data_IF_669709423499
#
_entry.id   IF_669709423499
#
_cell.length_a   1.000
_cell.length_b   1.000
_cell.length_c   1.000
_cell.angle_alpha   90.00
_cell.angle_beta   90.00
_cell.angle_gamma   90.00
#
_symmetry.space_group_name_H-M   'P 1'
#
loop_
_entity.id
_entity.type
_entity.pdbx_description
1 polymer ?
#
# COMPACT_ATOMS: atom_id res chain seq x y z
N UNK A 1 -10.86 0.78 -19.43
CA UNK A 1 -9.31 0.86 -19.26
C UNK A 1 -8.92 0.63 -18.90
N UNK A 2 -9.18 0.10 -17.44
CA UNK A 2 -8.40 -0.63 -16.22
C UNK A 2 -8.59 -2.25 -16.30
N UNK A 3 -8.97 -3.27 -16.99
CA UNK A 3 -8.75 -4.75 -17.01
C UNK A 3 -7.43 -4.92 -17.67
N UNK A 4 -7.21 -4.05 -18.53
CA UNK A 4 -5.65 -4.99 -19.14
C UNK A 4 -4.53 -4.53 -18.29
N UNK A 5 -4.42 -3.30 -17.30
CA UNK A 5 -3.77 -2.74 -16.54
C UNK A 5 -2.99 -3.86 -15.16
N UNK A 6 -4.31 -4.35 -15.04
CA UNK A 6 -4.34 -5.64 -13.92
C UNK A 6 -4.00 -6.63 -13.89
N UNK A 7 -3.88 -7.35 -15.37
CA UNK A 7 -3.43 -8.07 -15.85
C UNK A 7 -1.31 -7.81 -16.27
N UNK A 8 -1.18 -7.20 -16.44
CA UNK A 8 0.22 -6.87 -16.61
C UNK A 8 0.75 -6.62 -15.85
N UNK A 9 0.56 -5.99 -14.24
CA UNK A 9 0.67 -5.70 -13.32
C UNK A 9 1.04 -7.29 -12.58
N UNK A 10 0.48 -8.11 -12.69
CA UNK A 10 0.30 -8.97 -12.62
C UNK A 10 1.48 -10.54 -12.42
N UNK A 11 1.46 -10.05 -14.15
CA UNK A 11 2.32 -10.93 -14.89
C UNK A 11 3.95 -10.64 -14.47
N UNK A 12 3.91 -9.04 -14.00
CA UNK A 12 5.40 -8.32 -13.76
C UNK A 12 5.63 -9.15 -12.44
N UNK A 13 4.90 -9.11 -11.36
CA UNK A 13 4.47 -9.33 -9.69
C UNK A 13 5.18 -10.73 -9.69
N UNK A 14 3.89 -11.83 -9.91
CA UNK A 14 4.12 -12.87 -10.10
C UNK A 14 5.28 -14.30 -10.95
N UNK A 15 5.85 -13.34 -12.06
CA UNK A 15 6.72 -13.84 -12.49
C UNK A 15 5.99 -15.47 -13.63
N UNK A 16 4.95 -15.53 -13.41
CA UNK A 16 3.90 -16.26 -13.73
C UNK A 16 3.18 -16.46 -15.05
N UNK A 17 3.95 -17.23 -15.61
CA UNK A 17 3.36 -17.39 -17.56
C UNK A 17 2.86 -18.77 -17.55
N UNK A 18 1.72 -18.86 -17.53
CA UNK A 18 0.79 -19.48 -18.03
C UNK A 18 -0.71 -19.61 -17.29
N UNK A 19 -1.96 -20.43 -17.91
CA UNK A 19 -3.20 -20.10 -17.73
C UNK A 19 -3.30 -20.56 -16.04
N UNK A 20 -2.74 -21.74 -15.84
CA UNK A 20 -3.22 -22.25 -14.43
C UNK A 20 -2.19 -20.90 -13.11
N UNK A 21 -1.13 -20.25 -12.88
CA UNK A 21 -1.02 -19.14 -12.31
C UNK A 21 -1.44 -18.06 -12.74
N UNK A 22 -2.11 -17.95 -13.61
CA UNK A 22 -2.94 -16.50 -13.84
C UNK A 22 -4.35 -16.38 -13.16
N UNK A 23 -5.15 -17.76 -13.51
CA UNK A 23 -6.02 -18.21 -12.59
C UNK A 23 -6.00 -18.18 -11.36
N UNK A 24 -5.00 -18.60 -10.46
CA UNK A 24 -4.98 -18.46 -9.29
C UNK A 24 -4.39 -16.91 -8.66
N UNK A 25 -3.84 -16.44 -9.45
CA UNK A 25 -3.40 -14.87 -8.87
C UNK A 25 -5.01 -14.28 -8.89
N UNK A 26 -6.12 -14.98 -10.07
CA UNK A 26 -7.17 -13.51 -10.23
C UNK A 26 -7.87 -14.71 -9.16
N UNK A 27 -8.01 -15.67 -8.45
CA UNK A 27 -8.60 -16.03 -7.14
C UNK A 27 -8.41 -15.33 -6.41
N UNK A 28 -6.91 -15.18 -6.35
CA UNK A 28 -6.85 -14.87 -4.95
C UNK A 28 -6.80 -13.76 -4.31
N UNK A 29 -6.21 -12.58 -5.68
CA UNK A 29 -7.27 -11.08 -5.52
C UNK A 29 -8.57 -11.12 -5.64
N UNK A 30 -9.33 -11.66 -5.77
CA UNK A 30 -10.85 -11.84 -5.60
C UNK A 30 -10.95 -12.16 -3.80
N UNK A 31 -10.52 -13.37 -4.00
CA UNK A 31 -10.84 -13.37 -2.52
C UNK A 31 -10.42 -12.19 -1.27
N UNK A 32 -9.19 -12.10 -1.49
CA UNK A 32 -8.52 -10.47 -0.57
C UNK A 32 -8.84 -9.69 -0.84
N UNK A 33 -9.89 -9.01 -1.75
CA UNK A 33 -10.49 -7.56 -2.18
C UNK A 33 -12.19 -8.15 -1.40
N UNK A 34 -12.65 -9.40 -1.47
CA UNK A 34 -14.28 -9.68 -1.14
C UNK A 34 -13.79 -9.67 0.53
N UNK A 35 -12.60 -10.11 0.86
CA UNK A 35 -12.55 -10.14 2.42
C UNK A 35 -12.47 -8.24 2.78
N UNK A 36 -11.29 -7.78 2.41
CA UNK A 36 -11.12 -6.48 2.58
C UNK A 36 -11.82 -5.49 2.75
N UNK A 37 -13.41 -5.77 1.84
CA UNK A 37 -14.38 -4.91 1.05
C UNK A 37 -15.60 -5.16 2.20
N UNK A 38 -15.48 -6.43 2.98
CA UNK A 38 -16.59 -6.68 3.61
C UNK A 38 -17.33 -5.51 4.90
N UNK A 39 -18.50 -5.49 5.08
CA UNK A 39 -19.26 -4.59 6.26
C UNK A 39 -18.35 -4.49 7.22
N UNK A 40 -18.30 -6.01 7.85
CA UNK A 40 -17.88 -6.22 9.14
C UNK A 40 -15.99 -5.72 8.78
N UNK A 41 -15.78 -5.80 7.98
CA UNK A 41 -14.11 -5.47 7.96
C UNK A 41 -13.80 -3.56 7.87
N UNK A 42 -14.81 -3.11 6.98
CA UNK A 42 -14.75 -1.91 6.74
C UNK A 42 -15.24 -1.02 7.99
N UNK A 43 -15.64 -1.43 8.42
CA UNK A 43 -16.68 -1.48 10.73
C UNK A 43 -15.03 -1.77 11.75
N UNK A 44 -14.02 -2.56 10.87
CA UNK A 44 -13.28 -3.14 11.59
C UNK A 44 -11.84 -1.46 11.74
N UNK A 45 -11.88 -1.21 10.57
CA UNK A 45 -10.96 -0.41 9.96
C UNK A 45 -11.08 0.96 10.14
N UNK A 46 -12.77 1.30 10.63
CA UNK A 46 -13.30 2.48 11.06
C UNK A 46 -12.19 3.29 12.30
N UNK A 47 -11.88 2.95 12.52
CA UNK A 47 -11.35 3.50 13.89
C UNK A 47 -9.80 4.16 13.42
N UNK A 48 -9.26 3.09 12.68
CA UNK A 48 -7.78 3.33 12.25
C UNK A 48 -7.91 4.37 11.20
N UNK A 49 -8.75 4.74 10.62
CA UNK A 49 -9.02 5.92 9.10
C UNK A 49 -9.52 7.10 9.84
N UNK A 50 -10.13 6.84 11.23
CA UNK A 50 -10.53 8.31 12.11
C UNK A 50 -9.38 8.35 12.78
N UNK A 51 -8.35 7.49 13.08
CA UNK A 51 -7.10 8.36 13.67
C UNK A 51 -5.93 9.17 12.91
N UNK A 52 -6.11 8.74 11.52
CA UNK A 52 -5.07 8.85 10.46
C UNK A 52 -5.54 10.01 9.98
N UNK A 53 -6.83 10.42 9.99
CA UNK A 53 -8.03 11.24 9.59
C UNK A 53 -7.31 12.75 10.63
N UNK A 54 -7.32 12.56 11.82
CA UNK A 54 -7.04 12.89 12.69
C UNK A 54 -5.65 13.82 12.87
N UNK A 55 -4.64 12.60 12.47
CA UNK A 55 -3.33 12.89 12.26
C UNK A 55 -3.06 13.92 10.98
N UNK A 56 -4.32 13.50 9.60
CA UNK A 56 -4.00 14.83 8.84
C UNK A 56 -4.33 15.81 9.26
N UNK A 57 -5.49 15.81 10.12
CA UNK A 57 -5.82 17.23 10.37
C UNK A 57 -5.02 18.20 11.15
N UNK A 58 -4.39 17.42 12.46
CA UNK A 58 -3.30 17.81 13.00
C UNK A 58 -2.05 18.40 12.60
N UNK A 59 -1.90 17.69 11.60
CA UNK A 59 -0.93 17.85 10.58
C UNK A 59 -0.96 19.33 9.63
N UNK A 60 -2.63 19.54 9.52
CA UNK A 60 -2.71 20.81 8.35
C UNK A 60 -2.77 21.96 9.59
N UNK A 61 -3.49 21.73 10.64
CA UNK A 61 -3.11 22.40 11.73
C UNK A 61 -2.10 23.42 12.01
N UNK A 62 -0.87 22.34 12.84
CA UNK A 62 0.23 22.82 12.79
C UNK A 62 1.10 23.51 11.84
N UNK A 63 0.70 23.33 11.06
CA UNK A 63 1.49 24.04 9.49
C UNK A 63 1.07 25.42 9.55
N UNK A 64 -0.70 25.67 9.63
CA UNK A 64 -1.06 27.20 9.51
C UNK A 64 -0.79 27.89 10.76
N UNK A 65 -0.24 27.10 12.03
CA UNK A 65 -0.14 27.58 13.02
C UNK A 65 1.02 28.40 13.48
N UNK A 66 2.52 27.15 13.02
CA UNK A 66 3.61 27.81 13.24
C UNK A 66 4.20 28.47 12.13
N UNK A 67 3.78 29.27 11.04
CA UNK A 67 4.36 29.22 10.22
C UNK A 67 3.49 30.32 9.37
N UNK A 68 3.37 31.65 9.54
CA UNK A 68 2.97 32.93 8.15
C UNK A 68 2.79 32.35 7.32
N UNK A 69 2.26 32.02 6.45
CA UNK A 69 2.11 31.53 5.06
C UNK A 69 2.62 30.45 4.90
N UNK A 70 2.10 29.22 5.30
CA UNK A 70 2.77 28.04 5.01
C UNK A 70 2.08 27.10 4.22
N UNK A 71 2.25 26.94 2.75
CA UNK A 71 1.69 26.60 2.14
C UNK A 71 1.48 24.70 2.72
N UNK A 72 0.47 24.14 2.48
CA UNK A 72 0.43 22.85 2.30
C UNK A 72 0.23 22.00 1.01
N UNK A 73 1.38 21.17 0.54
CA UNK A 73 1.09 20.28 -0.68
C UNK A 73 0.03 19.43 -0.11
N UNK A 74 -0.85 19.64 -1.00
CA UNK A 74 -2.21 18.57 -0.86
C UNK A 74 -1.99 17.32 -1.39
N UNK A 75 -1.08 16.96 -2.19
CA UNK A 75 -0.41 16.05 -2.97
C UNK A 75 0.47 14.95 -1.60
N UNK A 76 0.88 15.49 -1.17
CA UNK A 76 2.05 15.05 -0.11
C UNK A 76 1.09 14.57 1.27
N UNK A 77 0.14 15.67 1.77
CA UNK A 77 -0.18 15.41 2.58
C UNK A 77 -1.78 14.25 2.61
N UNK A 78 -1.90 13.84 1.30
CA UNK A 78 -2.57 13.43 0.93
C UNK A 78 -2.10 11.34 0.53
N UNK A 79 -1.23 11.58 -0.09
CA UNK A 79 -0.16 10.33 -0.34
C UNK A 79 0.42 9.62 1.16
N UNK A 80 0.53 10.41 2.26
CA UNK A 80 0.71 9.99 3.23
C UNK A 80 -0.53 9.55 4.34
N UNK A 81 -1.65 10.29 4.37
CA UNK A 81 -2.81 10.10 4.70
C UNK A 81 -3.09 8.30 4.11
N UNK A 82 -2.64 8.23 2.94
CA UNK A 82 -3.56 7.12 2.12
C UNK A 82 -2.40 6.20 2.73
N UNK A 83 -1.01 6.34 2.83
CA UNK A 83 0.21 5.40 2.99
C UNK A 83 0.17 5.23 4.59
N UNK A 84 -0.28 5.60 5.36
CA UNK A 84 -0.45 5.54 6.91
C UNK A 84 -1.23 4.88 7.18
N UNK A 85 -2.57 4.57 6.47
CA UNK A 85 -3.78 3.98 6.51
C UNK A 85 -3.61 2.07 6.42
N UNK A 86 -2.36 2.16 5.93
CA UNK A 86 -1.74 0.19 5.10
C UNK A 86 -0.55 0.69 5.72
N UNK A 87 -0.53 1.47 6.78
CA UNK A 87 1.27 1.11 7.48
C UNK A 87 1.20 1.11 8.66
N UNK A 88 2.18 1.39 9.61
CA UNK A 88 2.32 1.18 11.23
C UNK A 88 2.38 2.74 11.11
N UNK A 89 1.08 3.85 11.12
CA UNK A 89 1.16 4.88 11.53
C UNK A 89 1.38 5.47 13.06
N UNK A 90 3.00 6.11 12.48
CA UNK A 90 3.86 6.39 14.24
C UNK A 90 3.71 7.65 14.66
N UNK A 91 2.47 7.99 15.83
CA UNK A 91 2.55 9.41 15.80
C UNK A 91 4.03 10.29 15.68
N UNK A 92 3.76 10.97 15.18
CA UNK A 92 5.15 12.51 15.51
C UNK A 92 4.20 13.24 16.03
N UNK A 93 5.31 13.50 16.47
CA UNK A 93 4.97 15.00 17.45
C UNK A 93 4.42 16.52 16.48
N UNK A 94 4.30 16.62 15.90
CA UNK A 94 3.19 17.11 14.52
C UNK A 94 2.28 17.05 13.87
N UNK A 95 2.10 15.38 13.81
CA UNK A 95 1.55 14.41 12.82
C UNK A 95 1.55 14.54 11.24
N UNK A 96 2.46 15.25 10.93
CA UNK A 96 2.96 14.64 9.98
C UNK A 96 4.13 13.61 10.10
N UNK A 97 4.06 12.65 8.81
CA UNK A 97 4.66 11.76 8.10
C UNK A 97 6.30 11.42 8.87
N UNK A 98 6.71 10.24 9.03
CA UNK A 98 7.44 10.10 9.69
C UNK A 98 8.45 9.37 8.76
N UNK A 99 9.82 9.62 8.97
CA UNK A 99 11.30 9.24 8.11
C UNK A 99 10.97 7.83 7.20
N UNK A 100 10.38 6.67 8.34
CA UNK A 100 10.24 5.30 8.17
C UNK A 100 8.77 5.80 6.63
N UNK A 101 7.91 6.11 7.58
CA UNK A 101 6.54 6.33 6.29
C UNK A 101 6.90 7.03 5.14
N UNK A 102 7.81 7.86 5.12
CA UNK A 102 8.61 8.61 3.98
C UNK A 102 9.18 8.04 2.70
N UNK A 103 10.36 7.30 3.64
CA UNK A 103 11.07 5.74 3.28
C UNK A 103 9.98 5.18 2.24
N UNK A 104 9.04 4.70 2.77
CA UNK A 104 7.98 3.79 1.90
C UNK A 104 7.24 3.94 0.96
N UNK A 105 6.53 5.25 0.89
CA UNK A 105 5.77 6.01 0.23
C UNK A 105 6.31 6.18 -0.84
N UNK A 106 7.92 7.07 -0.45
CA UNK A 106 8.42 7.17 -1.91
C UNK A 106 8.91 6.26 -2.72
N UNK A 107 9.15 4.96 -2.35
CA UNK A 107 9.57 3.08 -2.82
C UNK A 107 7.68 2.65 -3.38
N UNK A 108 6.79 2.93 -3.01
CA UNK A 108 5.82 2.52 -3.84
C UNK A 108 5.83 3.55 -4.45
N UNK A 109 5.59 4.54 -4.52
CA UNK A 109 5.93 5.61 -5.74
C UNK A 109 6.64 5.50 -6.62
N UNK A 110 7.93 5.11 -6.46
CA UNK A 110 9.02 4.59 -7.43
C UNK A 110 8.42 3.64 -7.87
N UNK A 111 7.97 2.56 -7.79
CA UNK A 111 7.38 1.14 -7.90
C UNK A 111 5.86 1.90 -9.27
N UNK A 112 5.07 2.68 -8.35
CA UNK A 112 4.37 3.46 -9.46
C UNK A 112 4.45 3.47 -10.74
N UNK A 113 5.76 4.48 -10.29
CA UNK A 113 6.50 5.09 -11.48
C UNK A 113 6.79 4.11 -12.68
N UNK A 114 7.49 2.87 -11.98
CA UNK A 114 8.39 1.97 -12.78
C UNK A 114 6.99 1.15 -13.39
N UNK A 115 5.69 0.85 -13.24
CA UNK A 115 4.58 0.04 -13.44
C UNK A 115 3.81 1.38 -14.10
N UNK A 116 3.72 2.44 -14.61
CA UNK A 116 2.66 3.20 -15.07
C UNK A 116 3.40 3.68 -16.43
N UNK A 117 4.75 4.00 -15.88
CA UNK A 117 6.02 4.77 -17.40
C UNK A 117 5.92 3.45 -18.34
N UNK A 118 6.30 3.56 -19.78
CA UNK A 118 6.57 3.07 -20.70
C UNK A 118 7.91 2.04 -19.88
N UNK A 119 8.09 1.01 -19.89
CA UNK A 119 9.07 0.35 -18.72
C UNK A 119 10.67 0.97 -18.87
N UNK A 120 10.91 1.61 -18.83
CA UNK A 120 12.23 2.46 -19.53
C UNK A 120 13.52 1.31 -19.13
N UNK A 121 13.50 0.50 -18.17
CA UNK A 121 14.25 -0.98 -18.21
C UNK A 121 14.01 -1.48 -19.45
N UNK A 122 12.92 -1.96 -20.01
CA UNK A 122 12.78 -2.74 -21.21
C UNK A 122 14.07 -2.26 -22.26
N UNK A 123 14.19 -0.76 -22.00
CA UNK A 123 15.26 -0.22 -23.35
C UNK A 123 16.68 0.01 -22.51
N UNK A 124 16.42 0.50 -21.06
CA UNK A 124 17.82 0.86 -20.30
C UNK A 124 17.81 -0.53 -19.49
N UNK A 125 18.84 -1.66 -19.76
CA UNK A 125 18.75 -2.75 -18.37
C UNK A 125 19.14 -2.76 -17.47
N UNK A 126 20.28 -1.26 -17.56
CA UNK A 126 20.62 -0.58 -16.00
C UNK A 126 19.17 -0.29 -14.98
N UNK A 127 18.67 0.23 -15.65
CA UNK A 127 17.51 0.76 -14.77
C UNK A 127 16.64 -0.28 -13.86
N UNK A 128 16.46 -1.98 -14.36
CA UNK A 128 16.17 -2.45 -13.66
C UNK A 128 16.86 -3.00 -12.19
N UNK A 129 18.23 -1.86 -11.32
CA UNK A 129 18.32 -2.06 -10.56
C UNK A 129 17.82 -1.23 -9.40
N UNK A 130 17.00 -0.11 -9.89
CA UNK A 130 16.09 0.95 -9.28
C UNK A 130 15.17 0.65 -8.98
N UNK A 131 14.39 -0.65 -9.67
CA UNK A 131 13.18 -1.60 -8.92
C UNK A 131 13.68 -2.19 -7.73
N UNK A 132 14.81 -3.07 -8.32
CA UNK A 132 15.59 -4.03 -6.76
C UNK A 132 15.62 -2.76 -5.58
N UNK A 133 15.90 -1.68 -5.76
CA UNK A 133 16.01 -0.73 -4.48
C UNK A 133 14.94 -0.52 -4.05
N UNK A 134 13.88 -0.16 -5.05
CA UNK A 134 12.31 0.07 -3.74
C UNK A 134 11.75 -1.31 -3.31
N UNK A 135 11.80 -2.52 -4.33
CA UNK A 135 11.30 -3.52 -3.68
C UNK A 135 12.18 -4.04 -2.58
N UNK A 136 13.40 -3.70 -2.26
CA UNK A 136 13.85 -3.73 -0.72
C UNK A 136 13.05 -2.91 -0.05
N UNK A 137 13.17 -1.84 -0.08
CA UNK A 137 12.39 -1.00 1.05
C UNK A 137 11.12 -1.53 1.63
N UNK A 138 10.37 -2.06 0.47
CA UNK A 138 8.97 -2.57 0.65
C UNK A 138 9.41 -3.86 1.48
N UNK A 139 10.41 -4.59 1.01
CA UNK A 139 10.73 -5.93 1.80
C UNK A 139 10.49 -5.86 2.98
N UNK A 140 11.83 -4.85 3.45
CA UNK A 140 12.17 -4.72 5.06
C UNK A 140 11.14 -4.52 5.78
N UNK A 141 9.96 -3.70 5.50
CA UNK A 141 8.98 -3.46 6.25
C UNK A 141 7.88 -4.92 5.93
N UNK A 142 8.02 -5.39 5.21
CA UNK A 142 6.95 -6.69 5.69
C UNK A 142 7.42 -7.61 5.74
N UNK A 143 8.76 -8.24 5.40
CA UNK A 143 9.22 -9.70 5.75
C UNK A 143 9.36 -9.87 7.38
N UNK A 144 9.91 -8.82 8.28
CA UNK A 144 9.54 -9.12 9.36
C UNK A 144 8.68 -9.38 10.07
N UNK A 145 6.98 -8.86 9.94
CA UNK A 145 6.19 -8.49 10.02
C UNK A 145 5.49 -10.36 9.92
N UNK A 146 5.48 -10.93 8.73
CA UNK A 146 5.12 -12.18 8.08
C UNK A 146 6.19 -13.11 8.96
N UNK A 147 7.97 -12.77 9.21
CA UNK A 147 8.30 -13.75 10.01
C UNK A 147 7.95 -13.38 11.92
N UNK A 148 7.29 -12.75 12.01
CA UNK A 148 6.77 -12.77 13.30
C UNK A 148 5.45 -13.67 13.52
N UNK A 149 4.52 -13.61 12.34
CA UNK A 149 3.40 -14.15 12.83
C UNK A 149 4.06 -15.95 12.26
N UNK A 150 4.89 -16.39 11.70
CA UNK A 150 5.25 -17.63 11.60
C UNK A 150 5.56 -18.11 12.57
N UNK A 151 6.57 -17.50 13.24
CA UNK A 151 6.88 -17.71 14.08
C UNK A 151 6.54 -17.85 15.70
N UNK A 152 5.10 -17.27 15.57
CA UNK A 152 3.78 -17.47 16.35
C UNK A 152 4.21 -15.88 17.43
N UNK A 153 5.03 -15.17 17.64
CA UNK A 153 5.10 -14.22 18.21
C UNK A 153 4.19 -12.61 18.17
N UNK A 154 3.39 -12.78 16.99
CA UNK A 154 2.44 -12.16 16.58
C UNK A 154 1.47 -13.01 16.42
N UNK A 155 -0.52 -12.10 16.43
CA UNK A 155 -1.57 -13.17 16.34
C UNK A 155 -2.92 -12.39 16.55
N UNK A 156 -2.41 -11.18 16.68
CA UNK A 156 -3.62 -9.95 16.45
C UNK A 156 -3.34 -9.26 15.04
N UNK A 157 -4.72 -9.10 14.37
CA UNK A 157 -4.42 -8.23 13.44
C UNK A 157 -4.36 -6.64 13.53
N UNK A 158 -3.65 -6.32 12.91
CA UNK A 158 -3.90 -4.81 13.46
C UNK A 158 -3.60 -3.93 12.12
N UNK A 159 -3.62 -4.25 10.57
CA UNK A 159 -3.67 -3.95 9.50
C UNK A 159 -3.91 -4.74 8.33
N UNK A 160 -3.80 -4.75 6.96
CA UNK A 160 -4.16 -5.05 5.89
C UNK A 160 -3.17 -6.37 5.56
N UNK A 161 -1.86 -6.38 6.11
CA UNK A 161 -0.76 -7.04 5.55
C UNK A 161 -1.00 -8.32 6.96
N UNK A 162 -1.73 -7.97 7.79
CA UNK A 162 -1.96 -9.00 9.61
C UNK A 162 -2.61 -9.76 8.83
N UNK A 163 -4.14 -9.09 8.06
CA UNK A 163 -5.60 -9.55 7.85
C UNK A 163 -4.91 -10.56 6.32
N UNK A 164 -4.12 -10.05 5.62
CA UNK A 164 -3.94 -11.15 4.70
C UNK A 164 -3.04 -12.50 4.97
N UNK A 165 -1.81 -11.91 5.68
CA UNK A 165 -1.33 -13.07 6.74
C UNK A 165 -2.63 -14.31 7.95
N UNK A 166 -3.25 -13.84 8.30
CA UNK A 166 -4.39 -14.53 8.83
C UNK A 166 -5.38 -15.36 8.21
N UNK A 167 -5.24 -15.20 6.93
CA UNK A 167 -6.44 -15.81 6.10
C UNK A 167 -5.86 -17.18 6.20
N UNK A 168 -6.91 -18.07 6.35
CA UNK A 168 -7.01 -19.84 6.73
C UNK A 168 -7.96 -20.42 5.80
N UNK A 169 -7.42 -21.32 4.83
CA UNK A 169 -8.33 -22.40 4.11
C UNK A 169 -9.73 -22.95 5.20
N UNK A 170 -10.27 -23.99 5.00
CA UNK A 170 -11.27 -24.78 5.87
C UNK A 170 -10.18 -26.11 6.35
N UNK A 171 -9.35 -25.78 5.88
CA UNK A 171 -8.37 -27.21 7.12
C UNK A 171 -7.66 -26.17 8.31
N UNK A 172 -7.49 -24.86 8.01
CA UNK A 172 -6.83 -24.14 9.17
C UNK A 172 -5.70 -23.78 8.51
N UNK A 173 -5.25 -24.28 6.72
CA UNK A 173 -3.85 -23.94 6.52
C UNK A 173 -3.53 -22.56 6.45
N UNK A 174 -2.63 -21.60 6.09
CA UNK A 174 -2.66 -20.42 5.40
C UNK A 174 -2.97 -20.29 4.21
N UNK A 175 -3.80 -19.40 3.96
CA UNK A 175 -4.59 -19.36 2.28
C UNK A 175 -4.11 -19.25 1.50
N UNK A 176 -2.88 -18.36 1.70
CA UNK A 176 -2.07 -17.41 0.47
C UNK A 176 -0.87 -17.84 0.79
N UNK A 177 0.18 -18.23 0.46
CA UNK A 177 1.62 -17.84 0.04
C UNK A 177 2.32 -16.56 0.69
N UNK A 178 3.63 -17.00 0.95
CA UNK A 178 4.29 -15.72 1.21
C UNK A 178 4.51 -14.76 0.09
N UNK A 179 5.11 -15.31 -1.21
CA UNK A 179 5.10 -14.98 -2.39
C UNK A 179 3.95 -13.84 -2.90
N UNK A 180 2.20 -14.56 -2.51
CA UNK A 180 1.13 -14.11 -2.96
C UNK A 180 0.41 -12.87 -1.75
N UNK A 181 1.28 -13.10 -0.67
CA UNK A 181 0.99 -12.07 0.35
C UNK A 181 1.31 -10.63 -0.02
N UNK A 182 3.09 -11.07 -0.58
CA UNK A 182 3.60 -9.72 -1.07
C UNK A 182 3.12 -9.27 -1.93
N UNK A 183 2.70 -9.80 -3.17
CA UNK A 183 2.34 -9.70 -4.53
C UNK A 183 1.08 -8.81 -3.95
N UNK A 184 -0.14 -9.36 -3.61
CA UNK A 184 -1.03 -8.71 -2.97
C UNK A 184 -1.05 -7.42 -2.38
N UNK A 185 -0.24 -7.22 -1.57
CA UNK A 185 -0.20 -6.17 -0.36
C UNK A 185 1.15 -5.10 -1.32
N UNK A 186 1.45 -5.29 -1.95
CA UNK A 186 2.23 -4.46 -3.11
C UNK A 186 0.64 -3.80 -4.38
N UNK A 187 0.23 -4.72 -5.10
CA UNK A 187 -0.97 -4.35 -5.58
C UNK A 187 -1.52 -3.42 -5.01
N UNK A 188 -2.28 -3.92 -3.68
CA UNK A 188 -3.29 -2.59 -2.93
C UNK A 188 -2.16 -1.04 -2.46
N UNK A 189 -1.22 -1.68 -2.31
CA UNK A 189 -0.47 -0.47 -1.90
C UNK A 189 -0.48 0.35 -3.11
N UNK A 190 0.37 0.32 -4.70
CA UNK A 190 0.12 0.97 -5.46
C UNK A 190 -1.27 1.39 -5.92
N UNK A 191 -1.95 0.44 -5.61
CA UNK A 191 -3.39 1.22 -6.68
C UNK A 191 -4.31 2.12 -5.52
N UNK A 192 -4.03 1.85 -4.40
CA UNK A 192 -4.36 2.44 -3.57
C UNK A 192 -4.00 4.21 -3.36
N UNK A 193 -2.68 4.08 -2.86
CA UNK A 193 -1.69 5.50 -2.82
C UNK A 193 -2.06 6.48 -3.57
N UNK A 194 -1.41 5.61 -4.91
CA UNK A 194 -1.56 7.11 -6.21
C UNK A 194 -3.26 7.48 -6.64
N UNK A 195 -3.77 6.58 -6.67
CA UNK A 195 -5.21 6.59 -7.45
C UNK A 195 -6.11 7.51 -6.40
N UNK A 196 -6.01 7.14 -4.88
CA UNK A 196 -6.78 7.65 -4.01
C UNK A 196 -6.31 9.47 -3.63
N UNK A 197 -4.78 9.56 -3.44
CA UNK A 197 -4.15 10.95 -3.39
C UNK A 197 -4.71 11.97 -4.51
N UNK A 198 -4.31 11.59 -5.32
CA UNK A 198 -4.55 11.95 -6.79
C UNK A 198 -6.19 12.64 -6.65
N UNK A 199 -7.01 11.45 -6.43
CA UNK A 199 -8.49 11.44 -6.54
C UNK A 199 -9.25 13.25 -5.33
N UNK A 200 -8.29 13.25 -4.13
CA UNK A 200 -8.35 14.27 -3.19
C UNK A 200 -7.70 15.63 -4.16
N UNK A 201 -6.51 15.55 -4.20
CA UNK A 201 -5.81 16.24 -5.04
C UNK A 201 -6.81 17.47 -6.07
N UNK A 202 -7.31 16.07 -6.77
CA UNK A 202 -7.97 16.89 -8.36
C UNK A 202 -9.60 17.57 -7.16
N UNK A 203 -10.60 16.83 -6.60
CA UNK A 203 -11.35 17.33 -5.88
C UNK A 203 -11.07 18.75 -5.27
N UNK A 204 -10.25 19.27 -4.30
CA UNK A 204 -9.54 20.19 -3.73
C UNK A 204 -9.21 21.01 -4.81
N UNK A 205 -8.63 20.87 -6.08
CA UNK A 205 -8.21 21.74 -6.72
C UNK A 205 -9.68 22.21 -7.11
N UNK A 206 -10.60 21.28 -7.91
CA UNK A 206 -12.10 22.05 -8.46
C UNK A 206 -12.72 22.45 -7.31
N UNK A 207 -12.43 22.84 -6.22
CA UNK A 207 -13.20 23.57 -5.23
C UNK A 207 -12.91 25.18 -4.86
N UNK A 208 -11.90 25.18 -5.45
CA UNK A 208 -11.48 26.86 -5.09
C UNK A 208 -11.80 27.75 -6.60
#
# INVERSE_FOLDING_TARGET
MGYITITTSLNYLYHSEGFWPSLIAIISSFIVIKTLNSPKRQQWFLNKRNQEADNLMFYVYNKCKNNNNSFVNVRVATQHYCGNYFGDGRNIIDGGPGLEEVEYVDAIFTLVFHLFNFCVSDYLPWLRGLDLEAMKIVKKYHDPRIKQWNDGLKNEQEDFLDVLISLKDSNNMPLLTHEEIKAQIIELMVAAVDNLSNAVEWALGEMT
#
